data_IF_635717655123
#
_entry.id   IF_635717655123
#
_cell.length_a   1.000
_cell.length_b   1.000
_cell.length_c   1.000
_cell.angle_alpha   90.00
_cell.angle_beta   90.00
_cell.angle_gamma   90.00
#
_symmetry.space_group_name_H-M   'P 1'
#
loop_
_entity.id
_entity.type
_entity.pdbx_description
1 polymer ?
#
# COMPACT_ATOMS: atom_id res chain seq x y z
N UNK A 1 -12.70 -3.43 -22.84
CA UNK A 1 -13.01 -2.79 -21.56
C UNK A 1 -14.34 -3.33 -20.92
N UNK A 2 -14.09 -4.65 -20.33
CA UNK A 2 -15.59 -5.02 -19.71
C UNK A 2 -15.33 -4.13 -18.38
N UNK A 3 -16.70 -3.53 -17.79
CA UNK A 3 -16.69 -3.10 -16.92
C UNK A 3 -16.75 -4.46 -15.53
N UNK A 4 -16.21 -4.11 -14.50
CA UNK A 4 -15.93 -5.09 -13.61
C UNK A 4 -17.24 -4.65 -12.88
N UNK A 5 -18.05 -5.55 -13.22
CA UNK A 5 -20.07 -5.54 -12.40
C UNK A 5 -19.45 -6.61 -11.23
N UNK A 6 -19.63 -6.45 -10.02
CA UNK A 6 -19.64 -7.27 -8.90
C UNK A 6 -21.28 -7.62 -9.01
N UNK A 7 -21.96 -8.48 -8.23
CA UNK A 7 -23.15 -8.97 -8.56
C UNK A 7 -23.40 -9.92 -7.23
N UNK A 8 -24.92 -8.98 -6.64
CA UNK A 8 -25.05 -9.29 -5.45
C UNK A 8 -25.77 -10.58 -6.14
N UNK A 9 -25.65 -11.39 -4.94
CA UNK A 9 -26.32 -13.15 -4.68
C UNK A 9 -26.86 -13.50 -3.86
N UNK A 10 -28.28 -14.52 -3.49
CA UNK A 10 -28.32 -15.47 -2.25
C UNK A 10 -27.07 -16.13 -1.86
N UNK A 11 -27.46 -16.70 -0.48
CA UNK A 11 -26.37 -17.57 0.11
C UNK A 11 -26.58 -18.63 -0.84
N UNK A 12 -27.38 -19.42 -0.94
CA UNK A 12 -27.64 -20.92 -1.87
C UNK A 12 -26.87 -20.75 -3.58
N UNK A 13 -26.89 -19.47 -4.15
CA UNK A 13 -26.84 -18.96 -5.03
C UNK A 13 -24.85 -18.75 -5.23
N UNK A 14 -24.86 -18.57 -3.70
CA UNK A 14 -23.21 -18.50 -3.55
C UNK A 14 -22.44 -19.94 -3.14
N UNK A 15 -23.29 -20.51 -2.61
CA UNK A 15 -22.81 -21.70 -2.67
C UNK A 15 -22.91 -22.53 -3.79
N UNK A 16 -23.27 -22.77 -4.89
CA UNK A 16 -23.47 -22.91 -6.28
C UNK A 16 -21.94 -22.86 -6.87
N UNK A 17 -21.97 -21.84 -6.92
CA UNK A 17 -20.81 -20.74 -7.39
C UNK A 17 -19.54 -20.88 -7.17
N UNK A 18 -19.16 -21.33 -5.44
CA UNK A 18 -17.90 -21.72 -5.21
C UNK A 18 -17.53 -23.47 -5.20
N UNK A 19 -19.09 -24.16 -5.71
CA UNK A 19 -19.07 -25.38 -5.37
C UNK A 19 -18.71 -25.91 -6.86
N UNK A 20 -19.42 -24.63 -8.27
CA UNK A 20 -19.14 -25.71 -9.64
C UNK A 20 -17.94 -24.99 -9.61
N UNK A 21 -17.08 -24.00 -9.39
CA UNK A 21 -16.01 -23.27 -10.11
C UNK A 21 -15.98 -23.05 -11.24
N UNK A 22 -17.06 -22.75 -11.68
CA UNK A 22 -16.87 -22.11 -13.31
C UNK A 22 -16.80 -20.59 -12.80
N UNK A 23 -15.72 -20.13 -14.08
CA UNK A 23 -15.46 -18.44 -14.01
C UNK A 23 -16.25 -17.28 -14.39
N UNK A 24 -17.34 -17.33 -13.46
CA UNK A 24 -18.39 -16.82 -13.20
C UNK A 24 -18.48 -14.78 -13.31
N UNK A 25 -17.07 -14.88 -12.72
CA UNK A 25 -17.17 -13.21 -12.18
C UNK A 25 -16.49 -13.11 -10.82
N UNK A 26 -17.64 -11.95 -10.28
CA UNK A 26 -17.37 -11.65 -8.94
C UNK A 26 -18.46 -11.22 -8.31
N UNK A 27 -19.06 -11.87 -6.95
CA UNK A 27 -19.98 -11.92 -6.13
C UNK A 27 -19.57 -11.62 -5.05
N UNK A 28 -21.16 -11.10 -4.22
CA UNK A 28 -21.11 -10.96 -2.94
C UNK A 28 -22.20 -11.03 -2.25
N UNK A 29 -22.54 -11.58 -0.97
CA UNK A 29 -23.97 -12.34 -0.46
C UNK A 29 -23.30 -11.77 1.11
N UNK A 30 -24.96 -11.45 1.73
CA UNK A 30 -25.03 -11.18 3.34
C UNK A 30 -25.43 -12.40 3.99
N UNK A 31 -24.51 -12.57 4.67
CA UNK A 31 -25.28 -14.00 5.84
C UNK A 31 -24.62 -13.54 7.15
N UNK A 32 -26.32 -13.40 8.06
CA UNK A 32 -26.02 -12.83 9.10
C UNK A 32 -25.82 -10.88 9.68
N UNK A 33 -24.55 -10.65 10.36
CA UNK A 33 -23.94 -9.72 10.24
C UNK A 33 -22.68 -9.58 9.45
N UNK A 34 -22.21 -10.42 8.70
CA UNK A 34 -20.74 -10.30 7.78
C UNK A 34 -21.74 -10.25 6.09
N UNK A 35 -20.68 -9.58 5.81
CA UNK A 35 -20.33 -10.04 3.67
C UNK A 35 -19.56 -11.12 3.68
N UNK A 36 -20.02 -12.02 2.66
CA UNK A 36 -18.76 -12.95 2.17
C UNK A 36 -18.65 -12.29 0.33
N UNK A 37 -17.08 -12.17 0.15
CA UNK A 37 -17.21 -11.56 -1.07
C UNK A 37 -16.68 -12.95 -2.00
N UNK A 38 -16.93 -13.34 -2.89
CA UNK A 38 -16.36 -14.28 -4.16
C UNK A 38 -16.23 -13.73 -5.19
N UNK A 39 -14.73 -13.98 -4.92
CA UNK A 39 -13.73 -14.08 -6.61
C UNK A 39 -13.43 -15.22 -7.62
N UNK A 40 -14.52 -15.62 -8.52
CA UNK A 40 -14.44 -16.83 -9.34
C UNK A 40 -14.59 -16.02 -10.44
N UNK A 41 -12.87 -15.37 -10.74
CA UNK A 41 -13.10 -14.83 -12.10
C UNK A 41 -12.25 -16.16 -12.97
N UNK A 42 -11.86 -16.43 -12.58
CA UNK A 42 -10.09 -18.05 -13.35
C UNK A 42 -10.98 -19.16 -12.58
N UNK A 43 -11.83 -19.57 -11.87
CA UNK A 43 -12.47 -20.56 -11.27
C UNK A 43 -11.88 -21.15 -10.36
N UNK A 44 -10.78 -20.25 -9.28
CA UNK A 44 -10.71 -20.97 -8.35
C UNK A 44 -11.65 -20.37 -6.65
N UNK A 45 -12.00 -19.79 -7.43
CA UNK A 45 -13.40 -19.21 -6.33
C UNK A 45 -13.42 -18.62 -4.80
N UNK A 46 -12.34 -17.87 -4.35
CA UNK A 46 -11.55 -17.17 -3.79
C UNK A 46 -12.78 -16.71 -2.80
N UNK A 47 -12.64 -16.74 -1.52
CA UNK A 47 -13.78 -16.31 -0.64
C UNK A 47 -13.22 -15.89 0.51
N UNK A 48 -13.76 -14.81 1.29
CA UNK A 48 -13.55 -13.82 2.51
C UNK A 48 -14.57 -13.19 3.13
N UNK A 49 -14.47 -12.84 4.55
CA UNK A 49 -15.44 -12.56 5.29
C UNK A 49 -15.57 -11.10 5.88
N UNK A 50 -16.15 -10.52 5.42
CA UNK A 50 -16.30 -8.78 6.07
C UNK A 50 -17.12 -8.38 6.85
N UNK A 51 -16.75 -7.49 7.87
CA UNK A 51 -17.91 -6.80 8.55
C UNK A 51 -18.78 -5.88 8.45
N UNK A 52 -17.88 -5.36 7.13
CA UNK A 52 -18.54 -4.03 6.18
C UNK A 52 -18.82 -4.22 4.85
N UNK A 53 -19.61 -3.80 3.81
CA UNK A 53 -19.84 -3.74 2.33
C UNK A 53 -18.57 -3.49 1.61
N UNK A 54 -18.43 -2.02 2.61
CA UNK A 54 -17.35 -1.56 1.82
C UNK A 54 -16.13 -2.59 1.61
N UNK A 55 -15.44 -2.86 2.97
CA UNK A 55 -14.89 -4.09 2.58
C UNK A 55 -14.38 -4.98 1.32
N UNK A 56 -15.74 -5.49 1.84
CA UNK A 56 -16.07 -6.70 1.08
C UNK A 56 -15.78 -6.30 -0.24
N UNK A 57 -16.27 -5.14 -0.79
CA UNK A 57 -16.17 -4.10 -2.37
C UNK A 57 -15.01 -3.98 -2.56
N UNK A 58 -14.15 -3.30 -1.72
CA UNK A 58 -12.50 -3.02 -1.91
C UNK A 58 -11.92 -4.19 -1.91
N UNK A 59 -11.76 -5.18 -1.95
CA UNK A 59 -11.70 -6.88 -1.76
C UNK A 59 -12.00 -7.33 -3.36
N UNK A 60 -13.12 -6.94 -3.75
CA UNK A 60 -13.35 -7.77 -5.01
C UNK A 60 -13.13 -6.40 -6.59
N UNK A 61 -13.08 -5.61 -6.03
CA UNK A 61 -12.28 -4.65 -6.81
C UNK A 61 -11.10 -5.04 -7.42
N UNK A 62 -10.39 -5.75 -6.64
CA UNK A 62 -8.40 -5.44 -6.46
C UNK A 62 -8.44 -4.06 -5.92
N UNK A 63 -8.77 -3.40 -5.57
CA UNK A 63 -8.60 -2.55 -4.49
C UNK A 63 -8.03 -3.25 -2.73
N UNK A 64 -7.32 -3.83 -2.88
CA UNK A 64 -6.66 -4.71 -2.20
C UNK A 64 -5.69 -3.21 -2.04
N UNK A 65 -6.51 -2.18 -0.89
CA UNK A 65 -6.41 -1.31 0.32
C UNK A 65 -6.02 -3.12 0.85
N UNK A 66 -5.26 -3.29 1.60
CA UNK A 66 -5.58 -3.92 3.42
C UNK A 66 -6.25 -3.09 4.10
N UNK A 67 -7.46 -2.83 3.82
CA UNK A 67 -7.96 -2.27 4.31
C UNK A 67 -7.67 -1.69 5.55
N UNK A 68 -6.79 -0.37 6.39
CA UNK A 68 -6.95 -0.08 7.60
C UNK A 68 -5.15 -0.41 6.94
N UNK A 69 -4.63 -0.74 6.36
CA UNK A 69 -2.71 -0.77 6.71
C UNK A 69 -2.38 0.89 5.80
N UNK A 70 -2.80 1.71 6.58
CA UNK A 70 -2.13 3.18 6.27
C UNK A 70 -1.07 3.10 7.44
N UNK A 71 0.28 4.09 6.84
CA UNK A 71 1.29 4.27 7.89
C UNK A 71 0.77 4.84 8.99
N UNK A 72 -0.49 6.05 8.80
CA UNK A 72 -0.73 6.34 9.86
C UNK A 72 -1.39 5.11 11.02
N UNK A 73 -2.15 4.74 10.39
CA UNK A 73 -2.54 3.57 11.69
C UNK A 73 -1.49 2.56 11.95
N UNK A 74 -0.26 2.56 11.32
CA UNK A 74 0.83 1.95 11.77
C UNK A 74 1.82 2.36 13.07
N UNK A 75 1.95 3.90 12.33
CA UNK A 75 2.14 4.32 13.79
C UNK A 75 1.53 4.26 15.07
N UNK A 76 0.07 4.70 14.47
CA UNK A 76 -0.88 4.82 15.69
C UNK A 76 -0.94 3.80 16.64
N UNK A 77 -0.97 2.48 15.93
CA UNK A 77 -0.89 0.97 16.86
C UNK A 77 0.79 0.91 17.89
N UNK A 78 2.00 1.60 16.79
CA UNK A 78 2.56 1.28 17.22
C UNK A 78 3.21 1.79 18.23
N UNK A 79 2.61 3.55 18.36
CA UNK A 79 2.36 4.42 19.35
C UNK A 79 1.75 3.56 20.72
N UNK A 80 0.81 3.20 20.57
CA UNK A 80 -0.18 2.71 21.62
C UNK A 80 0.52 1.29 21.86
N UNK A 81 1.00 0.66 21.66
CA UNK A 81 1.95 -0.53 21.96
C UNK A 81 2.72 -0.13 22.74
N UNK A 82 3.65 1.04 22.30
CA UNK A 82 4.85 1.69 22.99
C UNK A 82 4.39 2.11 24.33
N UNK A 83 3.33 2.64 24.22
CA UNK A 83 2.32 3.28 25.92
C UNK A 83 2.25 2.23 26.73
N UNK A 84 1.91 1.00 26.14
CA UNK A 84 1.08 0.27 26.72
C UNK A 84 2.45 -0.49 27.83
N UNK A 85 3.26 -0.78 26.89
CA UNK A 85 4.97 -1.02 27.49
C UNK A 85 5.47 -0.37 28.33
N UNK A 86 5.65 1.05 28.22
CA UNK A 86 6.91 1.87 28.90
C UNK A 86 6.03 2.91 29.19
N UNK A 87 4.69 3.29 29.59
CA UNK A 87 3.88 4.19 30.05
C UNK A 87 3.69 5.63 29.41
N UNK A 88 5.01 5.99 28.72
CA UNK A 88 4.56 6.76 28.07
C UNK A 88 5.19 6.80 26.60
N UNK A 89 5.43 8.24 26.13
CA UNK A 89 6.07 8.61 24.41
C UNK A 89 7.47 9.43 25.12
N UNK A 90 8.50 8.56 24.84
CA UNK A 90 9.76 9.67 24.71
C UNK A 90 10.64 9.34 23.90
N UNK A 91 11.85 9.86 23.78
CA UNK A 91 12.74 10.15 22.29
C UNK A 91 13.07 9.17 21.90
N UNK A 92 13.17 7.89 22.66
CA UNK A 92 13.01 6.23 22.33
C UNK A 92 11.97 5.69 21.47
N UNK A 93 10.40 6.49 21.52
CA UNK A 93 9.84 5.84 20.59
C UNK A 93 10.26 7.02 19.38
N UNK A 94 10.59 8.39 19.04
CA UNK A 94 10.87 8.76 18.18
C UNK A 94 12.15 8.10 17.13
N UNK A 95 12.86 7.81 18.44
CA UNK A 95 14.60 7.64 17.59
C UNK A 95 14.57 6.02 16.92
N UNK A 96 13.57 5.21 17.52
CA UNK A 96 13.63 4.14 16.95
C UNK A 96 12.21 3.16 16.76
N UNK A 97 11.27 3.12 17.70
CA UNK A 97 9.75 3.27 16.93
C UNK A 97 9.11 3.74 15.51
N UNK A 98 9.15 5.12 15.90
CA UNK A 98 8.80 5.64 14.49
C UNK A 98 9.36 5.48 13.48
N UNK A 99 10.73 5.21 13.32
CA UNK A 99 11.47 4.85 12.23
C UNK A 99 10.90 3.15 12.30
N UNK A 100 11.17 2.23 12.90
CA UNK A 100 10.78 0.93 12.59
C UNK A 100 9.00 1.00 12.30
N UNK A 101 7.94 1.96 12.29
CA UNK A 101 6.85 1.66 12.27
C UNK A 101 7.04 1.98 10.74
N UNK A 102 7.76 3.19 10.24
CA UNK A 102 8.12 4.04 8.69
C UNK A 102 8.48 2.17 7.59
N UNK A 103 9.81 2.05 8.13
CA UNK A 103 10.09 0.85 7.38
C UNK A 103 9.33 -0.75 7.43
N UNK A 104 8.57 -1.33 8.86
CA UNK A 104 8.13 -1.98 8.19
C UNK A 104 6.69 -1.89 7.61
N UNK A 105 5.80 -0.72 7.31
CA UNK A 105 4.95 -0.24 6.70
C UNK A 105 5.99 -0.59 5.10
N UNK A 106 6.93 0.44 4.77
CA UNK A 106 7.20 0.53 3.41
C UNK A 106 7.59 -1.13 2.97
N UNK A 107 7.84 -2.20 4.05
CA UNK A 107 8.34 -3.55 3.42
C UNK A 107 6.85 -3.82 3.43
N UNK A 108 5.83 -3.89 3.86
CA UNK A 108 4.78 -4.41 3.47
C UNK A 108 4.03 -3.55 2.02
N UNK A 109 4.60 -2.78 1.65
CA UNK A 109 4.60 -2.01 0.10
C UNK A 109 5.02 -1.80 -0.85
N UNK A 110 6.67 -2.49 -0.77
CA UNK A 110 8.01 -2.83 -1.48
C UNK A 110 8.27 -1.20 -2.23
N UNK A 111 8.04 -0.29 -2.00
CA UNK A 111 8.50 0.60 -2.60
C UNK A 111 8.19 2.02 -1.81
N UNK A 112 8.67 3.21 -1.68
CA UNK A 112 7.78 4.37 -1.59
C UNK A 112 7.25 4.85 -2.53
N UNK A 113 7.60 4.49 -3.77
CA UNK A 113 6.31 4.29 -5.02
C UNK A 113 4.93 4.23 -4.83
N UNK A 114 4.99 3.47 -3.88
CA UNK A 114 3.99 3.21 -3.58
C UNK A 114 3.02 3.61 -2.22
N UNK A 115 3.84 4.92 -2.15
CA UNK A 115 3.14 5.46 -0.61
C UNK A 115 2.34 6.55 -1.45
N UNK A 116 0.99 6.38 -0.31
CA UNK A 116 0.18 7.71 -0.95
C UNK A 116 0.49 8.88 -0.26
N UNK A 117 -0.39 10.34 -0.65
CA UNK A 117 -0.25 11.45 -0.70
C UNK A 117 -0.59 11.40 0.98
N UNK A 118 -1.29 10.48 1.54
CA UNK A 118 -1.34 10.67 3.19
C UNK A 118 -0.21 9.89 3.91
N UNK A 119 0.65 8.74 3.38
CA UNK A 119 2.09 8.41 3.93
C UNK A 119 2.85 9.20 4.04
N UNK A 120 2.99 10.55 3.10
CA UNK A 120 4.02 11.49 2.65
C UNK A 120 3.21 12.69 3.39
N UNK A 121 2.17 12.74 4.15
CA UNK A 121 1.70 14.05 4.90
C UNK A 121 2.35 13.12 6.72
N UNK A 122 1.85 12.35 6.59
CA UNK A 122 2.12 11.71 8.06
C UNK A 122 3.42 11.63 8.57
N UNK A 123 4.62 11.31 7.94
CA UNK A 123 5.91 11.56 7.59
C UNK A 123 6.27 12.73 8.19
N UNK A 124 5.79 13.72 7.22
CA UNK A 124 5.57 14.89 7.48
C UNK A 124 5.47 15.41 8.91
N UNK A 125 4.35 15.26 9.62
CA UNK A 125 3.70 15.47 10.61
C UNK A 125 3.89 15.08 11.97
N UNK A 126 5.04 14.17 11.71
CA UNK A 126 6.02 13.29 12.72
C UNK A 126 7.39 13.53 12.80
N UNK A 127 7.68 14.64 11.51
CA UNK A 127 8.98 15.35 11.62
C UNK A 127 10.18 15.00 10.59
N UNK A 128 9.62 13.85 9.88
CA UNK A 128 10.55 13.37 8.77
C UNK A 128 10.36 14.09 7.72
N UNK A 129 11.49 14.62 7.10
CA UNK A 129 11.62 15.10 5.31
C UNK A 129 11.39 14.06 4.15
N UNK A 130 11.10 14.14 3.30
CA UNK A 130 10.57 13.19 1.91
C UNK A 130 12.74 12.50 2.46
N UNK A 131 13.36 13.16 1.87
CA UNK A 131 14.98 12.63 1.60
C UNK A 131 15.10 12.07 2.88
N UNK A 132 15.03 11.68 4.34
CA UNK A 132 15.09 11.30 5.05
C UNK A 132 13.98 10.05 5.56
N UNK A 133 13.05 10.03 4.92
CA UNK A 133 11.57 8.72 4.30
C UNK A 133 12.48 7.85 3.55
N UNK A 134 13.05 8.40 2.66
CA UNK A 134 14.23 7.28 1.35
C UNK A 134 15.01 7.21 1.94
N UNK A 135 15.53 7.45 2.30
CA UNK A 135 17.19 7.10 3.43
C UNK A 135 16.62 6.40 4.25
N UNK A 136 15.63 6.58 5.01
CA UNK A 136 15.48 5.31 5.58
C UNK A 136 14.49 4.20 5.31
N UNK A 137 14.33 3.65 4.49
CA UNK A 137 13.42 2.75 3.29
C UNK A 137 15.09 2.36 2.29
N UNK A 138 16.33 2.83 2.74
CA UNK A 138 17.11 2.40 1.66
C UNK A 138 16.96 2.71 -0.27
N UNK A 139 16.17 3.36 -0.16
CA UNK A 139 15.62 3.93 -1.58
C UNK A 139 16.10 5.31 -1.64
N UNK A 140 16.75 6.11 -1.47
CA UNK A 140 17.73 7.21 -1.76
C UNK A 140 17.85 7.38 -3.52
N UNK A 141 17.94 6.64 -4.15
CA UNK A 141 17.09 6.81 -5.58
C UNK A 141 16.31 7.74 -5.84
N UNK A 142 15.18 8.04 -5.07
CA UNK A 142 13.75 8.65 -5.23
C UNK A 142 14.02 9.54 -4.30
N UNK A 143 15.26 10.33 -3.92
CA UNK A 143 15.11 11.45 -3.28
C UNK A 143 15.01 12.74 -3.45
N UNK A 144 14.29 13.45 -3.59
CA UNK A 144 14.52 14.95 -4.35
C UNK A 144 15.58 15.51 -4.93
N UNK A 145 17.01 14.82 -4.43
CA UNK A 145 18.49 15.26 -4.75
C UNK A 145 19.12 14.24 -6.02
N UNK A 146 18.11 13.33 -6.60
CA UNK A 146 18.25 12.73 -7.57
C UNK A 146 17.34 13.45 -9.25
N UNK A 147 18.08 13.91 -9.58
CA UNK A 147 17.17 15.12 -11.16
C UNK A 147 17.35 13.93 -12.03
N UNK A 148 18.32 13.28 -12.53
CA UNK A 148 18.56 13.01 -13.67
C UNK A 148 18.86 11.14 -13.57
N UNK A 149 18.42 10.65 -15.00
CA UNK A 149 18.45 9.33 -15.57
C UNK A 149 19.95 8.67 -15.38
N UNK A 150 21.00 9.99 -15.48
CA UNK A 150 22.36 9.34 -15.18
C UNK A 150 22.56 8.88 -13.52
N UNK A 151 22.42 10.11 -12.62
CA UNK A 151 22.68 9.98 -11.34
C UNK A 151 21.48 8.72 -10.95
N UNK A 152 20.04 8.64 -11.53
CA UNK A 152 19.83 7.39 -11.01
C UNK A 152 20.20 6.50 -10.84
N UNK A 153 20.70 6.08 -12.69
CA UNK A 153 21.41 4.96 -12.64
C UNK A 153 22.51 4.35 -12.30
N UNK A 154 23.54 5.72 -11.42
CA UNK A 154 24.39 5.62 -10.37
C UNK A 154 24.32 4.85 -9.77
N UNK A 155 23.00 4.33 -8.94
CA UNK A 155 22.54 3.88 -7.66
C UNK A 155 22.74 2.28 -8.09
N UNK A 156 22.38 1.67 -9.27
CA UNK A 156 22.38 0.30 -9.56
C UNK A 156 23.68 -0.54 -9.71
N UNK A 157 23.54 -1.57 -9.59
CA UNK A 157 24.87 -1.99 -9.72
C UNK A 157 25.35 -2.67 -11.15
N UNK A 158 26.89 -2.61 -11.70
CA UNK A 158 27.34 -2.25 -13.21
C UNK A 158 26.37 -2.99 -14.03
N UNK A 159 26.39 -4.55 -13.73
CA UNK A 159 25.91 -5.29 -13.93
C UNK A 159 24.47 -5.42 -13.98
N UNK A 160 23.43 -4.27 -14.37
CA UNK A 160 22.31 -5.03 -14.34
C UNK A 160 21.52 -5.10 -15.23
N UNK A 161 21.04 -6.33 -15.46
CA UNK A 161 20.19 -6.95 -16.40
C UNK A 161 19.22 -5.89 -17.12
N UNK A 162 19.26 -6.29 -18.37
CA UNK A 162 18.48 -5.33 -19.43
C UNK A 162 17.13 -5.46 -19.15
N UNK A 163 16.59 -6.37 -18.82
CA UNK A 163 15.02 -5.97 -18.62
C UNK A 163 14.84 -5.14 -17.25
N UNK A 164 15.18 -5.54 -15.99
CA UNK A 164 15.78 -4.25 -15.71
C UNK A 164 16.08 -3.21 -15.32
N UNK A 165 17.02 -3.13 -16.16
CA UNK A 165 17.38 -1.44 -16.79
C UNK A 165 15.80 -0.77 -17.63
N UNK A 166 14.75 -1.31 -18.39
CA UNK A 166 14.45 -0.95 -18.43
C UNK A 166 12.85 -0.62 -17.76
N UNK A 167 13.14 -1.33 -16.74
CA UNK A 167 11.58 -1.21 -16.03
C UNK A 167 12.35 0.34 -14.77
N UNK A 168 13.52 0.38 -14.69
CA UNK A 168 14.63 1.64 -13.93
C UNK A 168 14.05 2.53 -14.37
N UNK A 169 14.18 2.78 -16.09
CA UNK A 169 13.93 4.02 -17.04
C UNK A 169 12.39 4.39 -16.74
N UNK A 170 11.33 3.31 -16.51
CA UNK A 170 10.51 3.71 -16.27
C UNK A 170 9.59 4.00 -15.30
N UNK A 171 10.29 3.34 -13.88
CA UNK A 171 10.32 4.09 -12.64
C UNK A 171 11.17 4.93 -12.37
N UNK A 172 12.20 5.80 -13.03
CA UNK A 172 12.88 7.03 -12.91
C UNK A 172 11.75 8.35 -13.22
N UNK A 173 10.91 7.93 -14.38
CA UNK A 173 10.03 9.21 -14.85
C UNK A 173 8.85 9.32 -14.31
N UNK A 174 8.22 7.71 -14.63
CA UNK A 174 7.23 7.78 -12.82
C UNK A 174 7.29 8.35 -12.10
N UNK A 175 8.49 8.28 -11.05
CA UNK A 175 8.84 8.93 -9.76
C UNK A 175 8.80 10.62 -10.15
N UNK A 176 9.24 11.18 -10.91
CA UNK A 176 10.01 12.54 -11.30
C UNK A 176 8.70 13.53 -12.12
N UNK A 177 7.88 12.86 -12.39
CA UNK A 177 6.83 13.32 -13.63
C UNK A 177 5.73 13.12 -12.83
N UNK A 178 5.63 12.22 -12.12
CA UNK A 178 4.39 11.80 -11.42
C UNK A 178 4.38 12.07 -9.59
N UNK A 179 5.08 11.14 -9.10
CA UNK A 179 4.80 10.70 -7.46
C UNK A 179 5.63 12.25 -6.85
N UNK A 180 6.77 12.34 -7.38
CA UNK A 180 7.53 13.27 -6.66
C UNK A 180 6.67 14.87 -6.53
N UNK A 181 6.35 15.26 -7.73
CA UNK A 181 5.73 16.86 -7.60
C UNK A 181 4.57 16.99 -6.29
N UNK A 182 3.89 15.10 -6.25
CA UNK A 182 2.70 15.42 -5.23
C UNK A 182 3.47 14.82 -3.92
N UNK A 183 4.54 14.72 -3.48
CA UNK A 183 5.07 14.28 -2.37
C UNK A 183 5.54 15.86 -1.88
N UNK A 184 6.22 16.69 -2.95
CA UNK A 184 6.57 17.60 -2.48
C UNK A 184 6.05 18.70 -2.42
N UNK A 185 4.69 18.73 -3.04
CA UNK A 185 3.30 19.80 -2.80
C UNK A 185 3.30 19.61 -0.96
N UNK A 186 3.63 18.04 -0.62
CA UNK A 186 3.09 17.92 1.00
C UNK A 186 4.01 18.54 1.56
N UNK A 187 5.31 18.61 0.94
CA UNK A 187 6.39 19.45 1.87
C UNK A 187 6.36 20.70 2.04
N UNK A 188 5.99 21.56 0.62
CA UNK A 188 6.03 22.88 0.08
C UNK A 188 4.82 23.76 0.87
N UNK A 189 3.60 22.61 1.19
CA UNK A 189 2.75 23.31 1.88
C UNK A 189 2.95 23.46 3.53
N UNK A 190 3.77 23.94 4.19
CA UNK A 190 4.06 24.62 5.50
C UNK A 190 3.76 25.40 6.20
#
# INVERSE_FOLDING_TARGET
MSEKNITEVTSKMAGSIIETRQPLGRFYCKEGDVYIGIDNRDGDAWTEEFGTLQECMNWLEDKCTPTGLTLRKKIEDTKAEYIKRYGKLDWKFTDEGLPWAIQDYHGSKGSVMDFTEDDWAVCKENGWTLDEVCKLCDEERFGSGISTLSEYFNTFPDDLPKEDAICAVDDFYTWQMELLPKAQKIYANG
#
